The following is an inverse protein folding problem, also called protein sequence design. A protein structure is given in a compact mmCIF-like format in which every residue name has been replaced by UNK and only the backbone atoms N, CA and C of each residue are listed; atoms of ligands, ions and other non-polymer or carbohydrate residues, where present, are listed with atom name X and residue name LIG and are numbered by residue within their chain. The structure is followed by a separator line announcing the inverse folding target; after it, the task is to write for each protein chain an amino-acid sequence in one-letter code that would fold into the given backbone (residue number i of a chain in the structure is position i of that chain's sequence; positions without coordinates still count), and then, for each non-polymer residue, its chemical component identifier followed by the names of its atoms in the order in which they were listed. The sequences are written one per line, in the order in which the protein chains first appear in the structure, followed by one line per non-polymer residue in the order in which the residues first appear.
data_IF_965430707050
#
_entry.id   IF_965430707050
#
_cell.length_a   1.000
_cell.length_b   1.000
_cell.length_c   1.000
_cell.angle_alpha   90.00
_cell.angle_beta   90.00
_cell.angle_gamma   90.00
#
_symmetry.space_group_name_H-M   'P 1'
#
loop_
_entity.id
_entity.type
_entity.pdbx_description
1 polymer ?
#
# COMPACT_ATOMS: atom_id res chain seq x y z
N UNK A 1 -6.09 -3.28 27.54
CA UNK A 1 -6.55 -2.40 26.45
C UNK A 1 -5.58 -2.12 24.89
N UNK A 2 -5.22 -0.92 25.03
CA UNK A 2 -4.60 -0.17 24.37
C UNK A 2 -3.78 -0.52 23.52
N UNK A 3 -2.45 -0.79 23.89
CA UNK A 3 -1.67 -1.74 23.68
C UNK A 3 -1.89 -2.83 22.38
N UNK A 4 -3.05 -3.64 22.43
CA UNK A 4 -3.54 -4.65 21.70
C UNK A 4 -4.34 -3.91 20.32
N UNK A 5 -4.82 -2.82 21.01
CA UNK A 5 -5.32 -2.30 19.16
C UNK A 5 -4.46 -1.61 18.99
N UNK A 6 -3.39 -1.32 18.81
CA UNK A 6 -2.06 -0.69 18.23
C UNK A 6 -1.98 -2.01 17.32
N UNK A 7 -1.54 -2.70 17.69
CA UNK A 7 -0.33 -4.38 17.40
C UNK A 7 -2.07 -4.85 16.40
N UNK A 8 -3.08 -4.55 16.41
CA UNK A 8 -4.10 -5.37 15.43
C UNK A 8 -4.01 -4.23 14.42
N UNK A 9 -3.98 -2.61 14.46
CA UNK A 9 -3.61 -2.19 13.49
C UNK A 9 -2.46 -1.99 12.79
N UNK A 10 -1.54 -2.31 13.49
CA UNK A 10 -0.20 -2.63 12.39
C UNK A 10 -0.32 -3.51 11.96
N UNK A 11 -0.58 -5.01 12.55
CA UNK A 11 -0.70 -6.32 11.78
C UNK A 11 -1.58 -5.90 10.27
N UNK A 12 -3.28 -5.34 10.13
CA UNK A 12 -3.80 -5.49 9.77
C UNK A 12 -3.73 -4.62 8.45
N UNK A 13 -2.64 -2.97 9.01
CA UNK A 13 -1.83 -1.95 7.95
C UNK A 13 -1.23 -3.02 6.60
N UNK A 14 -0.45 -3.78 7.37
CA UNK A 14 0.99 -4.31 7.03
C UNK A 14 0.13 -5.23 5.86
N UNK A 15 -0.88 -6.18 6.67
CA UNK A 15 -1.75 -6.95 5.68
C UNK A 15 -2.21 -6.25 4.30
N UNK A 16 -2.87 -5.19 4.40
CA UNK A 16 -3.48 -4.12 3.38
C UNK A 16 -2.31 -4.47 2.32
N UNK A 17 -1.47 -3.45 2.87
CA UNK A 17 0.04 -3.38 1.69
C UNK A 17 0.90 -4.47 1.16
N UNK A 18 0.33 -5.25 1.45
CA UNK A 18 1.05 -7.12 1.25
C UNK A 18 0.17 -7.41 -0.11
N UNK A 19 -1.26 -7.45 0.64
CA UNK A 19 -2.63 -7.60 -0.10
C UNK A 19 -2.71 -6.78 -1.43
N UNK A 20 -2.24 -5.60 -1.68
CA UNK A 20 -2.35 -4.45 -2.55
C UNK A 20 -1.20 -5.02 -3.57
N UNK A 21 0.05 -4.69 -3.15
CA UNK A 21 1.24 -4.86 -3.88
C UNK A 21 1.30 -5.98 -4.28
N UNK A 22 0.92 -7.26 -3.63
CA UNK A 22 1.21 -8.88 -4.35
C UNK A 22 -0.15 -9.21 -5.06
N UNK A 23 -0.85 -8.50 -5.20
CA UNK A 23 -2.49 -9.26 -5.93
C UNK A 23 -3.13 -7.77 -6.44
N UNK A 24 -3.61 -7.03 -5.73
CA UNK A 24 -4.53 -6.24 -6.12
C UNK A 24 -3.91 -5.38 -7.43
N UNK A 25 -2.85 -4.95 -6.97
CA UNK A 25 -1.84 -4.39 -8.58
C UNK A 25 -2.00 -4.89 -9.62
N UNK A 26 -1.45 -6.19 -9.40
CA UNK A 26 -1.55 -7.37 -10.55
C UNK A 26 -2.88 -7.29 -11.42
N UNK A 27 -4.11 -7.77 -10.42
CA UNK A 27 -5.16 -7.85 -11.14
C UNK A 27 -5.87 -6.81 -11.70
N UNK A 28 -5.53 -5.75 -11.30
CA UNK A 28 -6.11 -4.24 -11.71
C UNK A 28 -5.78 -4.26 -13.38
N UNK A 29 -3.84 -4.45 -13.14
CA UNK A 29 -3.48 -4.21 -14.48
C UNK A 29 -3.98 -5.34 -15.57
N UNK A 30 -3.91 -6.63 -14.90
CA UNK A 30 -4.98 -8.03 -15.50
C UNK A 30 -5.85 -7.28 -16.45
N UNK A 31 -7.24 -7.00 -15.91
CA UNK A 31 -8.66 -5.94 -16.39
C UNK A 31 -8.35 -5.34 -17.41
N UNK A 32 -7.02 -4.82 -17.22
CA UNK A 32 -6.81 -3.65 -18.10
C UNK A 32 -5.86 -4.30 -19.28
N UNK A 33 -5.57 -5.49 -19.53
CA UNK A 33 -4.65 -5.89 -20.67
C UNK A 33 -2.93 -5.41 -20.48
N UNK A 34 -2.83 -4.76 -19.09
CA UNK A 34 -0.90 -4.34 -19.24
C UNK A 34 -0.16 -5.46 -18.37
N UNK A 35 -0.85 -6.07 -17.83
CA UNK A 35 -0.02 -7.04 -16.92
C UNK A 35 0.37 -8.67 -17.41
N UNK A 36 1.84 -8.84 -17.24
CA UNK A 36 2.32 -9.85 -18.11
C UNK A 36 3.40 -10.19 -16.47
N UNK A 37 3.52 -11.76 -16.90
CA UNK A 37 3.87 -12.42 -15.49
C UNK A 37 5.14 -12.17 -15.05
N UNK A 38 5.57 -12.02 -15.88
CA UNK A 38 7.46 -11.52 -15.50
C UNK A 38 7.76 -9.54 -14.76
N UNK A 39 6.57 -9.25 -14.93
CA UNK A 39 6.41 -8.03 -14.05
C UNK A 39 7.08 -8.11 -12.74
N UNK A 40 7.81 -7.17 -12.52
CA UNK A 40 8.13 -7.40 -10.71
C UNK A 40 7.06 -6.06 -10.08
N UNK A 41 7.09 -5.49 -8.65
CA UNK A 41 5.84 -5.36 -8.29
C UNK A 41 6.35 -3.49 -8.56
N UNK A 42 7.58 -3.02 -9.08
CA UNK A 42 8.27 -1.81 -9.62
C UNK A 42 7.78 -1.94 -10.50
N UNK A 43 7.46 -2.36 -12.08
CA UNK A 43 6.67 -2.57 -13.18
C UNK A 43 5.47 -2.15 -13.08
N UNK A 44 4.87 -2.81 -11.82
CA UNK A 44 3.36 -2.55 -11.74
C UNK A 44 2.92 -1.20 -11.64
N UNK A 45 3.79 -0.71 -10.55
CA UNK A 45 3.44 0.33 -10.07
C UNK A 45 3.45 1.84 -11.29
N UNK A 46 5.10 1.56 -12.11
CA UNK A 46 4.57 2.54 -13.11
C UNK A 46 4.23 2.21 -14.23
N UNK A 47 3.56 1.00 -13.72
CA UNK A 47 2.07 0.99 -14.98
C UNK A 47 0.99 1.92 -14.54
N UNK A 48 0.59 1.68 -13.29
CA UNK A 48 -0.13 2.02 -12.50
C UNK A 48 -0.15 3.30 -12.83
N UNK A 49 0.94 4.04 -12.63
CA UNK A 49 1.36 5.37 -12.53
C UNK A 49 1.12 5.79 -14.75
N UNK A 50 1.68 5.59 -15.36
CA UNK A 50 1.54 5.38 -16.69
C UNK A 50 -0.11 5.01 -16.85
N UNK A 51 -0.81 4.90 -15.98
CA UNK A 51 -1.94 5.05 -16.28
C UNK A 51 -3.20 6.03 -15.56
N UNK A 52 -2.50 6.85 -14.89
CA UNK A 52 -2.54 8.01 -14.23
C UNK A 52 -3.71 7.24 -13.01
N UNK A 53 -3.23 5.97 -12.19
CA UNK A 53 -4.45 5.54 -11.31
C UNK A 53 -3.47 6.01 -10.08
N UNK A 54 -2.06 6.05 -10.09
CA UNK A 54 -1.56 6.49 -9.11
C UNK A 54 -0.88 7.61 -9.36
N UNK A 55 -0.19 8.58 -8.57
CA UNK A 55 0.05 9.43 -9.25
C UNK A 55 2.05 9.58 -8.66
N UNK A 56 2.05 9.03 -8.23
CA UNK A 56 3.90 8.77 -7.42
C UNK A 56 4.12 7.40 -7.07
N UNK A 57 4.42 6.15 -8.03
CA UNK A 57 4.86 4.74 -7.83
C UNK A 57 5.66 4.71 -6.65
N UNK A 58 6.70 5.78 -6.75
CA UNK A 58 7.72 5.74 -5.64
C UNK A 58 7.63 5.91 -4.26
N UNK A 59 6.22 6.48 -3.88
CA UNK A 59 5.71 6.46 -3.05
C UNK A 59 5.31 5.48 -2.33
N UNK A 60 5.05 4.35 -2.77
CA UNK A 60 4.78 3.10 -2.70
C UNK A 60 5.71 2.19 -1.76
N UNK A 61 7.10 2.58 -2.39
CA UNK A 61 8.20 1.70 -1.81
C UNK A 61 8.45 2.40 -0.11
N UNK A 62 8.30 4.06 -0.11
CA UNK A 62 8.16 4.37 1.36
C UNK A 62 6.87 3.83 1.91
N UNK A 63 6.18 3.44 1.55
CA UNK A 63 4.70 2.60 2.69
C UNK A 63 5.63 1.28 2.78
N UNK A 64 6.22 0.86 2.06
CA UNK A 64 6.98 -0.43 2.54
C UNK A 64 7.94 -0.49 3.39
N UNK A 65 8.53 0.94 2.94
CA UNK A 65 9.67 1.20 4.14
C UNK A 65 8.97 0.95 5.70
N UNK A 66 8.19 1.50 6.03
CA UNK A 66 7.36 1.77 7.45
C UNK A 66 7.28 0.58 7.87
N UNK A 67 6.59 -0.51 7.03
CA UNK A 67 6.45 -2.06 7.35
C UNK A 67 7.64 -2.67 7.84
N UNK A 68 8.68 -2.17 7.80
CA UNK A 68 10.12 -2.78 7.98
C UNK A 68 10.25 -2.31 9.66
N UNK A 69 10.05 -1.01 9.86
CA UNK A 69 10.58 -0.41 11.20
C UNK A 69 9.58 -0.71 12.20
N UNK A 70 7.98 -0.98 11.53
CA UNK A 70 6.96 -1.36 12.79
C UNK A 70 7.22 -2.92 13.27
N UNK A 71 7.88 -3.68 12.06
CA UNK A 71 8.12 -5.10 12.81
C UNK A 71 9.11 -5.96 13.52
N UNK A 72 10.22 -4.99 13.00
CA UNK A 72 11.91 -5.47 13.45
C UNK A 72 11.88 -4.69 14.64
N UNK A 73 11.29 -2.91 14.48
CA UNK A 73 11.65 -2.25 15.60
C UNK A 73 10.73 -1.82 16.46
N UNK A 74 10.15 -2.90 17.36
CA UNK A 74 9.58 -2.43 18.48
C UNK A 74 10.84 -2.43 19.24
N UNK A 75 11.61 -1.32 19.19
CA UNK A 75 13.06 -1.03 19.88
C UNK A 75 12.14 -0.43 21.79
N UNK A 76 13.73 -0.58 22.14
CA UNK A 76 13.36 -0.07 23.65
C UNK A 76 12.87 1.15 23.90
N UNK A 77 13.07 1.65 22.73
CA UNK A 77 12.72 3.57 22.48
C UNK A 77 11.03 3.93 21.79
N UNK A 78 10.22 4.34 23.21
CA UNK A 78 8.83 4.64 22.62
C UNK A 78 8.61 5.56 22.38
N UNK A 79 9.78 6.96 21.65
CA UNK A 79 9.16 7.90 20.92
C UNK A 79 9.31 7.04 19.34
N UNK A 80 10.07 6.52 18.85
CA UNK A 80 10.86 5.91 17.43
C UNK A 80 9.22 5.11 17.18
N UNK A 81 8.38 4.23 18.38
CA UNK A 81 7.37 3.73 18.16
C UNK A 81 5.85 5.08 17.99
N UNK A 82 6.08 5.69 18.86
CA UNK A 82 4.81 6.85 18.72
C UNK A 82 5.28 7.23 17.01
N UNK A 83 5.69 7.53 16.93
CA UNK A 83 6.72 8.42 15.47
C UNK A 83 6.16 7.48 14.49
N UNK A 84 6.59 5.81 14.09
CA UNK A 84 6.16 5.03 13.33
C UNK A 84 4.55 4.65 13.73
N UNK A 85 3.55 4.80 14.30
CA UNK A 85 2.59 4.20 14.38
C UNK A 85 1.94 6.01 13.61
N UNK A 86 2.30 6.97 13.99
CA UNK A 86 2.15 8.49 13.75
C UNK A 86 2.16 8.41 11.81
N UNK A 87 3.66 7.58 11.78
CA UNK A 87 3.51 7.43 10.04
C UNK A 87 2.76 6.79 9.56
N UNK A 88 2.59 5.53 10.24
CA UNK A 88 1.72 4.51 9.67
C UNK A 88 0.19 5.01 9.82
N UNK A 89 -0.14 5.94 10.24
CA UNK A 89 -1.94 6.62 10.40
C UNK A 89 -1.98 7.49 8.68
N UNK A 90 -0.50 8.14 9.16
CA UNK A 90 -0.43 9.16 7.71
C UNK A 90 -0.69 8.42 6.25
N UNK A 91 0.08 7.27 6.26
CA UNK A 91 0.28 6.40 4.73
C UNK A 91 -0.87 5.51 5.25
N UNK A 92 -1.49 5.61 5.81
CA UNK A 92 -3.32 4.81 5.25
C UNK A 92 -4.09 5.30 5.21
N UNK A 93 -4.17 6.53 4.93
CA UNK A 93 -5.00 7.76 4.12
C UNK A 93 -4.59 7.89 2.80
N UNK A 94 -3.17 7.76 2.83
CA UNK A 94 -2.81 7.45 1.42
C UNK A 94 -2.94 6.37 0.03
N UNK A 95 -2.76 5.39 1.33
CA UNK A 95 -3.06 3.98 0.64
C UNK A 95 -4.56 4.04 0.43
N UNK A 96 -5.61 4.79 1.22
CA UNK A 96 -7.05 4.46 0.92
C UNK A 96 -6.84 5.69 0.17
N UNK A 97 -6.48 6.04 -0.45
CA UNK A 97 -6.61 6.95 -1.89
C UNK A 97 -6.22 6.55 -3.16
N UNK A 98 -5.18 5.59 -2.81
CA UNK A 98 -4.88 4.77 -4.11
C UNK A 98 -5.52 3.68 -4.37
N UNK A 99 -6.56 3.31 -3.44
CA UNK A 99 -7.45 2.06 -3.12
C UNK A 99 -9.59 3.29 -4.21
N UNK A 100 -9.22 4.20 -3.73
CA UNK A 100 -10.27 4.97 -4.21
C UNK A 100 -10.23 5.60 -5.69
N UNK A 101 -8.70 5.81 -6.34
CA UNK A 101 -8.72 5.64 -7.34
C UNK A 101 -8.50 4.75 -8.65
N UNK A 102 -8.07 3.55 -7.94
CA UNK A 102 -8.17 2.28 -8.20
C UNK A 102 -9.91 2.13 -9.04
N UNK A 103 -10.63 2.14 -7.94
CA UNK A 103 -11.79 1.99 -7.77
C UNK A 103 -12.80 3.01 -9.32
N UNK A 104 -12.19 3.78 -8.83
CA UNK A 104 -12.54 5.26 -10.01
C UNK A 104 -12.38 4.43 -11.63
N UNK A 105 -11.25 4.46 -11.65
CA UNK A 105 -10.89 3.91 -12.59
C UNK A 105 -11.34 3.29 -13.41
N UNK A 106 -11.51 1.98 -12.53
CA UNK A 106 -12.05 0.70 -12.89
C UNK A 106 -13.43 0.87 -13.09
N UNK A 107 -14.32 1.80 -12.53
CA UNK A 107 -15.48 2.50 -12.94
C UNK A 107 -15.97 2.80 -14.43
N UNK A 108 -15.04 3.70 -14.54
CA UNK A 108 -14.78 4.64 -15.69
C UNK A 108 -14.73 3.46 -16.72
N UNK A 109 -14.31 2.37 -16.84
CA UNK A 109 -13.79 1.55 -17.67
C UNK A 109 -14.86 0.47 -17.99
N UNK A 110 -16.07 0.64 -16.71
CA UNK A 110 -16.90 -0.53 -17.01
C UNK A 110 -16.37 -1.92 -16.45
N UNK A 111 -15.26 -1.95 -15.49
CA UNK A 111 -14.37 -3.41 -15.45
C UNK A 111 -15.25 -4.01 -13.67
N UNK A 112 -15.65 -3.04 -13.13
CA UNK A 112 -16.53 -3.63 -12.00
C UNK A 112 -17.53 -2.52 -11.95
#
# INVERSE_FOLDING_TARGET
EKIKTIDAFIFRFIKLQDFMGERLFKEVLKSVGEYKDSMALIDCLDKLEKLEIITQADQWMNYRTIRNKLTHEYSTNQEEMIAGIQLAMVYFKEINEVLNSINHYLQKKQLC
#
